data_IF_730967250623
#
_entry.id   IF_730967250623
#
_cell.length_a   1.000
_cell.length_b   1.000
_cell.length_c   1.000
_cell.angle_alpha   90.00
_cell.angle_beta   90.00
_cell.angle_gamma   90.00
#
_symmetry.space_group_name_H-M   'P 1'
#
loop_
_entity.id
_entity.type
_entity.pdbx_description
1 polymer ?
#
# COMPACT_ATOMS: atom_id res chain seq x y z
N UNK A 1 17.50 8.21 1.39
CA UNK A 1 16.49 8.72 -0.14
C UNK A 1 16.72 7.62 -1.11
N UNK A 2 17.72 7.29 -1.48
CA UNK A 2 17.92 7.06 -2.88
C UNK A 2 17.75 4.81 -2.83
N UNK A 3 17.86 3.92 -1.90
CA UNK A 3 17.40 3.26 -2.00
C UNK A 3 15.82 2.80 -1.82
N UNK A 4 14.98 4.08 -1.02
CA UNK A 4 13.77 3.54 -0.76
C UNK A 4 13.24 3.74 -1.88
N UNK A 5 14.04 5.12 -3.08
CA UNK A 5 13.19 5.21 -4.69
C UNK A 5 13.59 3.63 -5.21
N UNK A 6 14.47 3.49 -5.38
CA UNK A 6 14.47 2.18 -6.16
C UNK A 6 13.64 1.18 -5.54
N UNK A 7 13.27 0.80 -4.51
CA UNK A 7 12.58 0.35 -3.35
C UNK A 7 10.93 0.67 -4.08
N UNK A 8 10.56 1.61 -3.97
CA UNK A 8 9.18 2.29 -4.55
C UNK A 8 8.86 1.83 -5.77
N UNK A 9 10.27 2.23 -6.76
CA UNK A 9 10.19 1.77 -8.78
C UNK A 9 10.18 0.83 -8.77
N UNK A 10 10.50 -0.10 -8.05
CA UNK A 10 10.45 -1.20 -8.19
C UNK A 10 8.88 -2.35 -7.89
N UNK A 11 8.78 -1.93 -6.74
CA UNK A 11 7.47 -1.94 -6.27
C UNK A 11 6.27 -1.52 -7.12
N UNK A 12 6.44 -0.60 -7.48
CA UNK A 12 5.43 0.49 -8.66
C UNK A 12 5.48 -0.69 -9.99
N UNK A 13 6.60 -0.71 -10.48
CA UNK A 13 7.04 -1.79 -11.75
C UNK A 13 6.48 -3.26 -11.59
N UNK A 14 5.88 -3.98 -10.35
CA UNK A 14 5.27 -4.72 -9.99
C UNK A 14 3.88 -4.90 -10.01
N UNK A 15 3.61 -3.91 -9.02
CA UNK A 15 1.83 -3.59 -9.35
C UNK A 15 1.62 -2.91 -10.75
N UNK A 16 2.23 -2.69 -11.61
CA UNK A 16 2.30 -2.26 -13.07
C UNK A 16 1.47 -3.80 -13.88
N UNK A 17 3.08 -4.57 -13.42
CA UNK A 17 2.48 -6.16 -14.10
C UNK A 17 1.54 -6.84 -13.45
N UNK A 18 0.81 -6.87 -12.04
CA UNK A 18 -0.52 -7.56 -12.18
C UNK A 18 -1.55 -6.75 -12.86
N UNK A 19 -1.45 -5.34 -12.32
CA UNK A 19 -2.37 -4.56 -13.75
C UNK A 19 -2.73 -5.04 -14.80
N UNK A 20 -1.21 -5.17 -15.60
CA UNK A 20 -1.21 -4.89 -17.21
C UNK A 20 -2.18 -7.02 -17.19
N UNK A 21 -1.60 -7.50 -16.53
CA UNK A 21 -2.13 -9.31 -16.66
C UNK A 21 -3.38 -9.14 -16.30
N UNK A 22 -4.34 -8.90 -15.39
CA UNK A 22 -5.63 -8.75 -15.13
C UNK A 22 -6.35 -7.58 -15.59
N UNK A 23 -6.03 -6.68 -15.34
CA UNK A 23 -7.02 -5.50 -15.88
C UNK A 23 -7.51 -4.84 -15.07
N UNK A 24 -8.74 -3.93 -15.14
CA UNK A 24 -9.15 -3.19 -13.59
C UNK A 24 -10.17 -4.41 -13.51
N UNK A 25 -11.11 -4.09 -12.35
CA UNK A 25 -12.24 -4.79 -11.74
C UNK A 25 -12.66 -5.38 -11.39
N UNK A 26 -10.83 -5.94 -10.27
CA UNK A 26 -11.23 -7.01 -9.46
C UNK A 26 -11.75 -6.31 -7.90
N UNK A 27 -11.55 -6.99 -7.44
CA UNK A 27 -11.78 -6.68 -5.28
C UNK A 27 -10.30 -6.26 -5.22
N UNK A 28 -10.18 -5.39 -4.11
CA UNK A 28 -8.99 -4.72 -3.50
C UNK A 28 -8.20 -6.58 -3.12
N UNK A 29 -8.93 -7.35 -2.85
CA UNK A 29 -7.87 -8.37 -1.84
C UNK A 29 -7.65 -9.26 -3.19
N UNK A 30 -8.00 -9.41 -4.48
CA UNK A 30 -7.33 -10.42 -5.41
C UNK A 30 -6.12 -9.72 -5.74
N UNK A 31 -5.68 -8.16 -6.11
CA UNK A 31 -5.16 -7.24 -6.03
C UNK A 31 -3.74 -7.28 -5.38
N UNK A 32 -4.30 -7.24 -3.63
CA UNK A 32 -3.09 -7.43 -2.74
C UNK A 32 -2.55 -8.33 -2.85
N UNK A 33 -2.78 -10.29 -2.66
CA UNK A 33 -2.95 -11.31 -3.27
C UNK A 33 -1.97 -11.58 -4.15
N UNK A 34 -2.32 -10.84 -5.47
CA UNK A 34 -1.21 -10.60 -6.67
C UNK A 34 -0.08 -10.23 -6.66
N UNK A 35 0.07 -8.46 -5.42
CA UNK A 35 1.09 -8.08 -5.32
C UNK A 35 1.80 -8.62 -4.45
N UNK A 36 1.33 -8.66 -3.50
CA UNK A 36 2.16 -9.91 -2.45
C UNK A 36 2.70 -11.46 -2.88
N UNK A 37 2.33 -11.61 -4.42
CA UNK A 37 2.68 -12.89 -4.87
C UNK A 37 4.25 -12.35 -6.27
N UNK A 38 4.02 -11.04 -6.57
CA UNK A 38 5.16 -10.22 -6.91
C UNK A 38 5.80 -10.53 -6.40
N UNK A 39 5.69 -9.44 -5.28
CA UNK A 39 6.80 -9.21 -4.22
C UNK A 39 7.96 -10.57 -3.58
N UNK A 40 7.01 -11.08 -3.53
CA UNK A 40 7.80 -12.39 -2.65
C UNK A 40 8.83 -13.38 -3.85
N UNK A 41 7.87 -13.25 -5.51
CA UNK A 41 8.74 -13.76 -6.31
C UNK A 41 10.27 -13.01 -6.99
N UNK A 42 10.05 -11.45 -6.26
CA UNK A 42 11.09 -11.10 -6.66
C UNK A 42 11.93 -10.74 -5.57
N UNK A 43 11.81 -11.45 -4.19
CA UNK A 43 12.72 -11.52 -3.24
C UNK A 43 12.36 -9.99 -2.32
N UNK A 44 10.87 -9.52 -2.49
CA UNK A 44 10.98 -8.48 -1.57
C UNK A 44 10.03 -9.08 -0.57
N UNK A 45 10.63 -9.21 0.79
CA UNK A 45 10.00 -9.31 1.53
C UNK A 45 8.69 -8.62 2.29
N UNK A 46 7.12 -8.51 2.15
CA UNK A 46 6.42 -8.22 2.77
C UNK A 46 4.89 -8.91 3.59
N UNK A 47 4.58 -8.00 4.83
CA UNK A 47 3.27 -8.39 5.45
C UNK A 47 2.15 -7.90 5.42
N UNK A 48 1.33 -8.92 4.54
CA UNK A 48 -0.14 -8.45 4.80
C UNK A 48 -0.98 -8.70 6.01
N UNK A 49 -1.89 -7.31 5.43
CA UNK A 49 -3.63 -7.24 6.15
C UNK A 49 -2.42 -7.01 8.18
N UNK A 50 -1.72 -6.21 8.01
CA UNK A 50 -1.15 -5.82 9.21
C UNK A 50 -1.97 -4.82 10.05
N UNK A 51 -2.14 -5.37 11.56
CA UNK A 51 -3.04 -4.42 12.61
C UNK A 51 -2.13 -3.58 13.02
N UNK A 52 -2.90 -2.18 12.74
CA UNK A 52 -2.03 -1.24 13.69
C UNK A 52 -2.61 -0.12 14.67
N UNK A 53 -2.19 -0.67 16.06
CA UNK A 53 -2.75 -0.49 17.14
C UNK A 53 -3.11 1.00 17.45
N UNK A 54 -3.87 1.62 17.63
CA UNK A 54 -4.12 2.98 18.24
C UNK A 54 -4.27 3.45 19.76
N UNK A 55 -3.45 3.84 20.06
CA UNK A 55 -3.01 4.62 21.19
C UNK A 55 -3.97 5.65 21.84
N UNK A 56 -4.95 5.52 22.40
CA UNK A 56 -5.90 7.13 22.72
C UNK A 56 -5.71 6.94 24.53
N UNK A 57 -4.81 7.92 24.65
CA UNK A 57 -4.47 7.99 26.15
C UNK A 57 -3.74 7.16 26.99
N UNK A 58 -4.59 6.17 27.67
CA UNK A 58 -4.39 5.04 28.47
C UNK A 58 -5.01 3.84 27.79
N UNK A 59 -6.10 4.10 27.01
CA UNK A 59 -6.15 3.08 25.89
C UNK A 59 -5.82 2.63 24.61
N UNK A 60 -5.39 0.97 24.46
CA UNK A 60 -4.43 0.77 23.79
C UNK A 60 -5.88 -0.04 22.47
N UNK A 61 -6.34 0.29 21.33
CA UNK A 61 -7.10 -0.48 20.61
C UNK A 61 -6.32 -1.39 19.35
N UNK A 62 -6.06 -2.61 19.61
CA UNK A 62 -5.54 -2.98 18.70
C UNK A 62 -5.72 -3.41 17.46
N UNK A 63 -6.76 -3.50 16.82
CA UNK A 63 -7.87 -3.81 15.64
C UNK A 63 -8.44 -2.17 15.30
N UNK A 64 -7.66 -1.18 15.58
CA UNK A 64 -8.16 0.19 14.90
C UNK A 64 -7.98 -0.04 13.53
N UNK A 65 -7.13 -0.33 13.06
CA UNK A 65 -6.47 -0.03 11.62
C UNK A 65 -6.23 -1.59 11.02
N UNK A 66 -5.60 -1.51 9.18
CA UNK A 66 -5.24 -2.17 9.45
C UNK A 66 -4.76 -1.99 7.77
N UNK A 67 -3.05 -1.97 8.22
CA UNK A 67 -2.53 -2.01 6.31
C UNK A 67 -2.55 -2.75 5.58
N UNK A 68 -2.63 -2.93 4.26
CA UNK A 68 -2.77 -4.20 2.85
C UNK A 68 -1.47 -4.38 3.23
N UNK A 69 -0.31 -3.90 2.72
CA UNK A 69 1.17 -4.17 2.63
C UNK A 69 1.58 -3.57 3.56
N UNK A 70 2.86 -4.40 4.91
CA UNK A 70 4.38 -3.62 4.54
C UNK A 70 5.04 -4.24 4.47
N UNK A 71 6.34 -3.22 3.79
CA UNK A 71 7.72 -4.35 3.99
C UNK A 71 8.11 -3.44 4.82
N UNK A 72 8.72 -3.82 5.74
CA UNK A 72 9.19 -3.52 7.17
C UNK A 72 10.19 -2.09 7.46
N UNK A 73 9.94 -1.42 7.78
CA UNK A 73 10.89 -0.24 8.17
C UNK A 73 11.01 0.75 7.16
N UNK A 74 10.11 0.27 5.93
CA UNK A 74 10.62 1.23 4.33
C UNK A 74 9.43 1.82 4.17
N UNK A 75 7.97 0.68 3.98
CA UNK A 75 7.22 0.81 3.20
C UNK A 75 5.49 0.79 3.47
N UNK A 76 4.74 1.58 3.47
CA UNK A 76 3.32 0.95 3.17
C UNK A 76 2.46 1.13 2.25
N UNK A 77 2.18 0.14 1.49
CA UNK A 77 1.14 -0.02 0.42
C UNK A 77 -0.54 -0.27 0.60
N UNK A 78 -0.73 0.55 -0.12
CA UNK A 78 -2.36 0.64 0.75
C UNK A 78 -3.02 0.27 -1.42
N UNK A 79 -3.89 -0.70 -1.29
CA UNK A 79 -4.82 -0.80 -2.62
C UNK A 79 -5.91 -0.41 -2.07
N UNK A 80 -6.43 -0.18 -3.73
CA UNK A 80 -7.78 0.58 -4.21
C UNK A 80 -8.08 -0.07 -5.04
N UNK A 81 -9.84 -0.10 -5.21
CA UNK A 81 -9.96 -0.27 -6.99
C UNK A 81 -11.75 -0.17 -6.46
N UNK A 82 -11.96 1.29 -6.71
CA UNK A 82 -12.56 2.33 -6.70
C UNK A 82 -12.85 3.32 -7.61
N UNK A 83 -13.90 3.62 -8.22
CA UNK A 83 -14.06 5.08 -9.32
C UNK A 83 -12.99 6.11 -9.08
N UNK A 84 -12.90 6.69 -7.92
CA UNK A 84 -11.76 7.73 -7.32
C UNK A 84 -10.95 7.65 -6.41
N UNK A 85 -9.73 8.31 -6.44
CA UNK A 85 -9.09 8.41 -4.74
C UNK A 85 -9.75 9.38 -4.14
N UNK A 86 -9.94 9.38 -2.90
CA UNK A 86 -10.46 10.56 -1.85
C UNK A 86 -9.95 10.69 -0.74
N UNK A 87 -9.65 12.37 -0.61
CA UNK A 87 -8.66 12.61 0.03
C UNK A 87 -8.53 11.96 1.47
N UNK A 88 -9.95 11.25 2.16
CA UNK A 88 -9.87 10.19 3.20
C UNK A 88 -8.98 9.13 2.99
N UNK A 89 -8.40 8.89 1.79
CA UNK A 89 -8.22 7.64 1.61
C UNK A 89 -6.31 7.83 1.83
N UNK A 90 -6.02 9.02 1.07
CA UNK A 90 -4.79 9.73 1.55
C UNK A 90 -4.63 9.91 3.07
N UNK A 91 -5.25 10.26 3.77
CA UNK A 91 -5.28 10.63 5.37
C UNK A 91 -5.23 9.24 6.00
N UNK A 92 -5.64 8.23 6.48
CA UNK A 92 -5.99 7.19 6.37
C UNK A 92 -4.13 6.54 6.11
N UNK A 93 -3.73 6.81 4.68
CA UNK A 93 -1.90 6.45 4.44
C UNK A 93 -1.43 7.22 5.41
N UNK A 94 -1.60 8.33 5.41
CA UNK A 94 -0.65 8.97 6.58
C UNK A 94 -0.47 9.44 8.05
N UNK A 95 -2.17 8.57 8.29
CA UNK A 95 -2.09 8.25 9.59
C UNK A 95 -0.95 7.02 10.26
N UNK A 96 -1.36 5.92 9.23
CA UNK A 96 -0.49 4.54 9.03
C UNK A 96 0.93 5.22 9.20
N UNK A 97 1.49 5.75 8.07
CA UNK A 97 2.86 6.05 8.58
C UNK A 97 3.15 7.00 9.96
N UNK A 98 2.31 7.78 10.47
CA UNK A 98 2.63 8.37 11.91
C UNK A 98 2.58 7.02 12.93
N UNK A 99 1.69 6.88 13.06
CA UNK A 99 1.62 5.08 13.98
C UNK A 99 2.63 4.17 13.70
N UNK A 100 3.24 3.84 12.45
CA UNK A 100 3.88 3.00 12.40
C UNK A 100 5.82 2.94 12.84
N UNK A 101 5.86 4.61 11.96
CA UNK A 101 6.80 5.45 12.18
C UNK A 101 7.75 5.20 10.84
N UNK A 102 6.89 4.40 9.14
CA UNK A 102 7.42 4.34 8.50
C UNK A 102 7.00 5.49 7.40
N UNK A 103 8.32 5.92 7.11
CA UNK A 103 8.24 7.41 6.47
C UNK A 103 7.41 7.92 4.71
N UNK A 104 7.36 6.55 4.56
CA UNK A 104 7.25 6.50 2.69
C UNK A 104 5.77 5.35 3.07
N UNK A 105 4.49 5.95 1.41
CA UNK A 105 3.45 5.23 1.68
C UNK A 105 3.22 5.32 0.34
N UNK A 106 2.47 4.55 -0.56
CA UNK A 106 2.17 4.73 -1.77
C UNK A 106 0.48 3.50 -1.39
N UNK A 107 -0.71 4.79 -2.53
CA UNK A 107 -2.11 4.48 -2.35
C UNK A 107 -2.04 3.94 -3.97
N UNK A 108 -2.49 2.90 -3.89
CA UNK A 108 -2.39 2.04 -5.57
C UNK A 108 -4.08 2.16 -5.61
N UNK A 109 -5.14 2.87 -6.32
CA UNK A 109 -5.93 2.56 -7.55
C UNK A 109 -5.53 1.48 -8.44
N UNK A 110 -5.99 0.85 -8.34
CA UNK A 110 -6.34 -0.34 -9.82
C UNK A 110 -7.27 -0.03 -10.05
N UNK A 111 -8.34 0.57 -10.08
CA UNK A 111 -9.83 0.82 -11.32
C UNK A 111 -9.14 1.96 -12.03
N UNK A 112 -8.17 1.72 -12.29
CA UNK A 112 -7.97 2.79 -13.72
C UNK A 112 -7.97 2.03 -15.07
N UNK A 113 -7.32 2.70 -16.07
CA UNK A 113 -7.20 2.80 -17.43
C UNK A 113 -5.50 2.12 -17.62
N UNK A 114 -4.65 2.75 -17.04
CA UNK A 114 -3.67 3.12 -16.92
C UNK A 114 -3.21 2.99 -14.83
N UNK A 115 -2.16 2.18 -14.59
CA UNK A 115 -2.36 2.26 -13.27
C UNK A 115 -1.34 3.09 -12.64
N UNK A 116 -0.09 3.56 -13.49
CA UNK A 116 0.08 5.07 -13.34
C UNK A 116 -0.50 6.31 -12.69
N UNK A 117 -1.84 6.13 -13.28
CA UNK A 117 -2.53 7.32 -13.16
C UNK A 117 -3.55 7.29 -11.66
N UNK A 118 -3.53 6.06 -11.14
CA UNK A 118 -4.61 5.66 -9.48
C UNK A 118 -2.88 5.46 -8.70
N UNK A 119 -1.86 5.75 -8.79
CA UNK A 119 -0.75 5.75 -7.96
C UNK A 119 -0.77 6.56 -7.39
N UNK A 120 -0.86 7.47 -5.93
CA UNK A 120 -0.34 8.39 -4.93
C UNK A 120 0.73 8.10 -4.11
N UNK A 121 1.80 8.99 -4.36
CA UNK A 121 2.91 8.56 -3.19
C UNK A 121 3.09 9.56 -2.03
N UNK A 122 3.04 9.46 -0.95
CA UNK A 122 3.38 10.09 0.26
C UNK A 122 4.29 9.82 0.74
N UNK A 123 4.86 11.09 1.72
CA UNK A 123 6.59 11.38 2.41
C UNK A 123 5.57 11.90 3.59
N UNK A 124 6.16 11.56 4.48
CA UNK A 124 6.63 12.34 5.93
C UNK A 124 7.58 12.85 7.33
#
# INVERSE_FOLDING_TARGET
MPELNALTEKVIGLAINVHRSLGPGLLESAYRKCLCYELKNNGIEAVQEVQIPLKYKELTIDCSYRADIIIPNKLIVEVKSVDSLLPIHEAQLLTYLRLTKIKLGLLMNFNVELLKDGIVRKII
#
